data_IF_068996745551
#
_entry.id   IF_068996745551
#
_cell.length_a   1.000
_cell.length_b   1.000
_cell.length_c   1.000
_cell.angle_alpha   90.00
_cell.angle_beta   90.00
_cell.angle_gamma   90.00
#
_symmetry.space_group_name_H-M   'P 1'
#
loop_
_entity.id
_entity.type
_entity.pdbx_description
1 polymer ?
#
# COMPACT_ATOMS: atom_id res chain seq x y z
N UNK A 1 0.15 10.36 7.40
CA UNK A 1 2.10 9.61 7.19
C UNK A 1 2.47 11.18 6.73
N UNK A 2 4.13 11.86 7.54
CA UNK A 2 4.41 12.78 7.50
C UNK A 2 6.07 12.77 7.11
N UNK A 3 6.98 13.51 6.82
CA UNK A 3 8.30 13.40 6.28
C UNK A 3 8.78 12.71 7.60
N UNK A 4 8.69 13.10 8.54
CA UNK A 4 9.25 12.10 9.69
C UNK A 4 9.22 11.30 9.98
N UNK A 5 8.09 10.41 9.76
CA UNK A 5 7.46 8.89 9.37
C UNK A 5 8.56 8.32 8.87
N UNK A 6 9.52 8.89 7.20
CA UNK A 6 10.29 8.32 6.46
C UNK A 6 11.08 7.10 6.72
N UNK A 7 11.94 7.99 7.42
CA UNK A 7 12.74 5.90 8.44
C UNK A 7 12.16 5.19 8.73
N UNK A 8 11.21 4.70 9.00
CA UNK A 8 10.61 3.65 9.53
C UNK A 8 9.53 3.49 8.46
N UNK A 9 9.19 4.28 7.20
CA UNK A 9 8.29 3.30 6.60
C UNK A 9 9.32 2.91 5.42
N UNK A 10 9.97 3.91 5.07
CA UNK A 10 11.48 3.51 3.95
C UNK A 10 12.02 2.05 4.72
N UNK A 11 12.25 1.90 6.18
CA UNK A 11 13.11 0.44 6.76
C UNK A 11 11.77 -0.47 6.34
N UNK A 12 10.50 -0.61 6.59
CA UNK A 12 9.20 -1.78 6.31
C UNK A 12 9.11 -1.53 4.76
N UNK A 13 9.46 -0.36 4.27
CA UNK A 13 9.71 -0.66 2.50
C UNK A 13 10.97 -1.49 1.96
N UNK A 14 11.99 -1.53 2.68
CA UNK A 14 13.03 -2.42 2.18
C UNK A 14 12.89 -3.79 2.67
N UNK A 15 12.64 -3.96 4.23
CA UNK A 15 11.90 -5.49 4.14
C UNK A 15 11.12 -5.50 3.32
N UNK A 16 9.83 -5.52 2.80
CA UNK A 16 8.97 -5.28 1.90
C UNK A 16 9.99 -6.40 0.08
N UNK A 17 10.85 -5.25 0.01
CA UNK A 17 11.57 -5.02 -1.53
C UNK A 17 13.04 -6.36 -1.36
N UNK A 18 13.55 -6.59 -0.26
CA UNK A 18 14.04 -7.92 0.52
C UNK A 18 13.28 -8.94 0.71
N UNK A 19 11.70 -9.44 0.34
CA UNK A 19 11.03 -10.62 0.42
C UNK A 19 11.65 -10.70 -1.46
N UNK A 20 11.66 -10.16 -2.39
CA UNK A 20 11.58 -10.34 -3.80
C UNK A 20 10.18 -10.09 -4.16
N UNK A 21 8.50 -10.18 -3.66
CA UNK A 21 7.88 -10.83 -3.45
C UNK A 21 6.37 -9.18 -3.17
N UNK A 22 7.04 -8.08 -3.13
CA UNK A 22 5.87 -6.99 -2.35
C UNK A 22 6.30 -6.08 -3.69
N UNK A 23 6.95 -6.09 -4.58
CA UNK A 23 7.46 -4.60 -5.48
C UNK A 23 8.38 -5.38 -6.36
N UNK A 24 8.34 -4.42 -7.73
CA UNK A 24 9.43 -4.43 -8.71
C UNK A 24 10.37 -3.64 -8.17
N UNK A 25 10.20 -2.68 -6.92
CA UNK A 25 11.53 -1.72 -6.94
C UNK A 25 12.36 -2.64 -6.51
N UNK A 26 14.09 -2.19 -6.43
CA UNK A 26 15.13 -3.05 -6.17
C UNK A 26 15.85 -2.31 -5.12
N UNK A 27 15.20 -0.82 -4.55
CA UNK A 27 15.51 -0.24 -3.19
C UNK A 27 14.42 1.06 -2.88
N UNK A 28 14.35 1.33 -2.00
CA UNK A 28 13.66 2.32 -1.27
C UNK A 28 13.86 3.67 -2.40
N UNK A 29 12.89 4.57 -2.68
CA UNK A 29 13.36 5.90 -2.81
C UNK A 29 13.11 6.75 -2.21
N UNK A 30 14.14 7.92 -2.65
CA UNK A 30 14.03 9.32 -1.44
C UNK A 30 12.12 9.79 -1.11
N UNK A 31 12.17 10.34 0.27
CA UNK A 31 11.05 10.24 0.69
C UNK A 31 10.43 11.79 -0.64
N UNK A 32 11.28 12.78 -1.27
CA UNK A 32 10.70 13.67 -2.44
C UNK A 32 9.91 12.57 -3.73
N UNK A 33 11.17 11.64 -3.76
CA UNK A 33 10.03 10.49 -5.07
C UNK A 33 8.65 9.90 -4.49
N UNK A 34 9.03 9.84 -3.20
CA UNK A 34 7.86 8.40 -2.92
C UNK A 34 6.80 9.66 -2.57
N UNK A 35 6.82 10.53 -1.83
CA UNK A 35 5.90 11.78 -1.48
C UNK A 35 5.32 12.36 -3.37
N UNK A 36 6.24 12.71 -4.30
CA UNK A 36 5.59 12.73 -5.29
C UNK A 36 5.20 11.56 -6.14
N UNK A 37 4.85 10.44 -5.93
CA UNK A 37 4.58 9.07 -6.73
C UNK A 37 3.35 8.97 -5.82
N UNK A 38 2.58 9.59 -4.38
CA UNK A 38 1.79 8.92 -4.30
C UNK A 38 0.53 10.72 -3.71
N UNK A 39 -0.72 9.89 -3.94
CA UNK A 39 -1.86 10.77 -3.45
C UNK A 39 -1.85 11.61 -1.45
N UNK A 40 -1.39 12.67 -1.86
CA UNK A 40 -1.61 13.18 -0.15
C UNK A 40 -2.52 12.68 0.56
N UNK A 41 -3.81 12.70 0.03
CA UNK A 41 -4.45 11.70 1.17
C UNK A 41 -5.71 10.92 0.22
N UNK A 42 -5.89 9.50 0.66
CA UNK A 42 -5.63 9.00 2.51
C UNK A 42 -4.12 8.60 2.07
N UNK A 43 -3.11 8.57 3.34
CA UNK A 43 -2.01 8.40 3.32
C UNK A 43 -1.76 7.75 4.85
N UNK A 44 -1.94 6.43 5.33
CA UNK A 44 -2.21 5.66 6.58
C UNK A 44 -1.06 5.03 7.03
N UNK A 45 -0.56 5.60 8.21
CA UNK A 45 0.47 4.51 9.25
C UNK A 45 0.01 3.98 10.62
N UNK A 46 -0.06 2.79 10.38
CA UNK A 46 -0.46 2.18 11.97
C UNK A 46 0.90 1.90 12.54
N UNK A 47 0.45 2.05 13.81
CA UNK A 47 1.34 2.63 15.06
C UNK A 47 0.96 1.60 16.10
N UNK A 48 1.52 1.70 17.10
CA UNK A 48 1.39 1.28 18.81
C UNK A 48 0.39 2.10 19.28
N UNK A 49 -0.58 1.65 20.27
CA UNK A 49 -1.07 2.31 21.15
C UNK A 49 -0.10 2.89 22.26
N UNK A 50 -0.23 4.11 22.46
CA UNK A 50 0.01 5.08 23.50
C UNK A 50 1.56 5.95 22.74
N UNK A 51 2.14 5.65 21.63
CA UNK A 51 3.32 6.01 20.99
C UNK A 51 3.03 7.81 20.41
N UNK A 52 1.59 8.03 20.55
CA UNK A 52 1.55 9.42 19.68
C UNK A 52 1.49 10.58 21.03
N UNK A 53 2.43 9.93 22.22
CA UNK A 53 2.50 11.29 23.17
C UNK A 53 3.92 11.23 23.49
N UNK A 54 4.57 10.71 22.45
CA UNK A 54 5.97 11.05 23.22
C UNK A 54 6.91 11.15 21.26
N UNK A 55 6.33 12.37 21.45
CA UNK A 55 6.80 13.26 19.71
C UNK A 55 8.62 13.49 19.97
N UNK A 56 8.96 13.48 21.17
CA UNK A 56 10.57 13.88 21.57
C UNK A 56 11.53 13.41 21.40
N UNK A 57 10.96 12.08 21.36
CA UNK A 57 11.92 10.64 21.56
C UNK A 57 11.89 9.61 20.36
N UNK A 58 11.57 10.34 18.94
CA UNK A 58 11.55 9.40 18.09
C UNK A 58 12.69 8.58 17.83
N UNK A 59 13.51 7.54 18.45
CA UNK A 59 14.45 6.45 17.75
C UNK A 59 13.90 5.17 18.17
N UNK A 60 13.57 4.29 17.49
CA UNK A 60 13.59 3.00 17.24
C UNK A 60 11.93 2.38 17.55
N UNK A 61 11.18 2.44 16.16
CA UNK A 61 9.96 1.24 15.91
C UNK A 61 8.36 1.03 16.47
N UNK A 62 8.60 2.32 16.32
CA UNK A 62 6.41 2.61 16.46
C UNK A 62 5.67 2.25 15.50
N UNK A 63 6.28 2.40 14.38
CA UNK A 63 5.60 1.69 12.79
C UNK A 63 5.44 0.47 12.69
N UNK A 64 3.90 0.09 12.70
CA UNK A 64 3.48 -1.47 12.46
C UNK A 64 3.31 -1.52 11.29
N UNK A 65 3.55 -0.78 9.84
CA UNK A 65 2.83 -0.73 8.91
C UNK A 65 2.50 0.73 7.81
N UNK A 66 2.04 0.46 6.90
CA UNK A 66 1.62 2.11 6.17
C UNK A 66 1.19 1.40 5.06
N UNK A 67 -0.05 2.58 4.42
CA UNK A 67 -0.33 1.90 3.20
C UNK A 67 -0.89 3.68 2.43
N UNK A 68 -0.97 4.14 1.57
CA UNK A 68 -0.48 4.91 0.33
C UNK A 68 -1.81 4.49 -0.07
N UNK A 69 -1.99 5.98 -1.25
CA UNK A 69 -2.67 5.42 -3.10
C UNK A 69 -1.79 6.57 -3.17
N UNK A 70 -1.96 5.49 -4.96
CA UNK A 70 -1.40 5.90 -6.24
C UNK A 70 -1.89 5.96 -7.47
N UNK A 71 -1.71 7.15 -8.13
CA UNK A 71 -2.85 7.49 -9.44
C UNK A 71 -2.55 6.41 -10.14
N UNK A 72 -3.45 5.98 -11.10
CA UNK A 72 -3.07 4.99 -12.17
C UNK A 72 -3.51 5.74 -13.34
N UNK A 73 -3.19 6.90 -13.51
CA UNK A 73 -3.58 7.47 -14.75
C UNK A 73 -3.50 8.88 -14.26
N UNK A 74 -2.93 10.21 -15.43
CA UNK A 74 -3.16 11.48 -15.53
C UNK A 74 -4.08 11.98 -16.00
N UNK A 75 -5.12 10.88 -16.79
CA UNK A 75 -6.12 11.34 -17.50
C UNK A 75 -7.31 11.78 -16.16
N UNK A 76 -8.10 12.86 -16.29
CA UNK A 76 -9.29 13.09 -15.33
C UNK A 76 -10.30 12.41 -15.44
N UNK A 77 -10.73 11.55 -16.32
CA UNK A 77 -11.53 10.54 -16.66
C UNK A 77 -11.17 9.62 -15.40
N UNK A 78 -10.15 9.03 -15.04
CA UNK A 78 -9.75 8.58 -13.75
C UNK A 78 -9.51 8.70 -12.91
N UNK A 79 -9.79 10.27 -12.28
CA UNK A 79 -9.15 10.72 -11.09
C UNK A 79 -9.94 10.45 -9.67
N UNK A 80 -11.26 9.27 -9.73
CA UNK A 80 -11.50 9.30 -8.96
C UNK A 80 -11.03 7.08 -8.90
N UNK A 81 -9.92 6.52 -9.76
CA UNK A 81 -9.06 5.47 -9.54
C UNK A 81 -7.71 5.51 -8.72
N UNK A 82 -7.55 4.74 -7.89
CA UNK A 82 -6.33 4.35 -7.65
C UNK A 82 -5.64 3.16 -7.12
N UNK A 83 -4.61 3.45 -7.11
CA UNK A 83 -3.84 2.19 -6.70
C UNK A 83 -3.42 1.83 -5.42
N UNK A 84 -3.65 0.79 -4.24
CA UNK A 84 -3.67 0.68 -3.42
C UNK A 84 -1.87 0.08 -2.63
N UNK A 85 -1.29 0.47 -1.84
CA UNK A 85 -0.20 -0.29 -1.42
C UNK A 85 -0.33 -0.75 0.18
N UNK A 86 0.23 -1.69 0.46
CA UNK A 86 0.19 -1.83 1.82
C UNK A 86 1.39 -2.78 2.29
N UNK A 87 1.86 -2.01 3.27
CA UNK A 87 3.55 -2.74 3.74
C UNK A 87 2.92 -2.83 4.98
N UNK A 88 3.65 -3.98 5.93
CA UNK A 88 3.36 -4.31 7.13
C UNK A 88 5.37 -4.70 7.97
N UNK A 89 5.46 -3.94 8.82
CA UNK A 89 6.20 -4.37 9.83
C UNK A 89 6.73 -5.94 9.77
N UNK A 90 7.77 -6.64 9.61
CA UNK A 90 8.11 -8.38 10.04
C UNK A 90 7.46 -9.07 10.91
N UNK A 91 7.42 -7.67 12.06
CA UNK A 91 6.82 -8.61 13.29
C UNK A 91 5.69 -7.78 13.83
N UNK A 92 5.37 -7.21 13.04
CA UNK A 92 3.58 -7.12 12.99
C UNK A 92 2.58 -7.83 12.33
N UNK A 93 2.99 -8.56 11.27
CA UNK A 93 2.28 -9.50 10.42
C UNK A 93 1.64 -10.30 11.45
N UNK A 94 0.70 -10.95 10.55
CA UNK A 94 -0.38 -12.03 11.14
C UNK A 94 -1.25 -11.43 12.38
N UNK A 95 -0.90 -10.13 12.92
CA UNK A 95 -1.65 -9.63 14.16
C UNK A 95 -2.93 -8.22 13.73
N UNK A 96 -3.32 -8.76 12.15
CA UNK A 96 -4.50 -8.44 11.52
C UNK A 96 -4.32 -6.72 11.58
N UNK A 97 -2.93 -5.96 11.49
CA UNK A 97 -2.34 -5.13 11.26
C UNK A 97 -2.80 -4.84 9.84
N UNK A 98 -2.75 -5.19 9.17
CA UNK A 98 -2.99 -5.25 7.45
C UNK A 98 -4.37 -5.22 7.02
N UNK A 99 -5.22 -5.46 7.74
CA UNK A 99 -6.60 -5.36 7.70
C UNK A 99 -7.08 -4.14 8.23
N UNK A 100 -6.43 -3.89 9.13
CA UNK A 100 -7.17 -2.48 9.66
C UNK A 100 -6.69 -1.38 9.08
N UNK A 101 -5.21 -1.63 8.21
CA UNK A 101 -4.75 -0.53 7.59
C UNK A 101 -5.63 -0.35 5.99
N UNK A 102 -5.76 -1.66 5.80
CA UNK A 102 -6.33 -1.42 3.93
C UNK A 102 -7.79 -1.22 4.51
N UNK A 103 -8.58 -1.45 5.87
CA UNK A 103 -10.16 -0.96 6.05
C UNK A 103 -10.39 0.34 5.84
N UNK A 104 -9.60 1.01 6.69
CA UNK A 104 -8.99 2.50 6.93
C UNK A 104 -8.66 2.88 5.54
N UNK A 105 -8.22 2.73 5.17
CA UNK A 105 -7.82 3.30 3.40
C UNK A 105 -8.73 3.22 2.70
N UNK A 106 -9.47 2.47 2.80
CA UNK A 106 -11.12 2.03 1.83
C UNK A 106 -12.08 3.10 2.04
N UNK A 107 -12.01 3.29 3.77
CA UNK A 107 -12.97 4.31 3.69
C UNK A 107 -12.55 5.81 3.44
N UNK A 108 -11.29 5.94 3.50
CA UNK A 108 -10.39 7.45 3.74
C UNK A 108 -10.64 7.95 1.95
N UNK A 109 -10.19 6.44 1.33
CA UNK A 109 -10.77 6.84 -0.38
C UNK A 109 -12.15 7.11 -0.69
N UNK A 110 -13.17 6.55 -0.50
CA UNK A 110 -14.29 7.07 -0.52
C UNK A 110 -14.51 7.83 -0.19
N UNK A 111 -14.39 8.79 0.75
CA UNK A 111 -14.80 10.69 1.64
C UNK A 111 -13.99 11.13 0.54
N UNK A 112 -12.74 10.78 0.20
CA UNK A 112 -12.41 11.41 -1.06
C UNK A 112 -12.39 11.57 -2.31
N UNK A 113 -13.54 10.93 -2.56
CA UNK A 113 -14.58 10.64 -4.26
C UNK A 113 -13.75 9.49 -5.01
N UNK A 114 -12.68 8.68 -4.34
CA UNK A 114 -12.41 7.67 -5.09
C UNK A 114 -13.38 6.41 -5.13
N UNK A 115 -13.48 6.14 -6.15
CA UNK A 115 -14.57 5.04 -6.62
C UNK A 115 -14.23 3.87 -7.07
N UNK A 116 -12.99 3.55 -7.19
CA UNK A 116 -12.53 2.39 -7.49
C UNK A 116 -10.64 2.28 -7.30
N UNK A 117 -10.62 1.31 -6.45
CA UNK A 117 -9.09 0.80 -5.74
C UNK A 117 -8.72 -0.40 -6.61
N UNK A 118 -7.27 0.23 -7.03
CA UNK A 118 -6.81 -1.58 -7.43
C UNK A 118 -5.60 -2.13 -7.02
N UNK A 119 -5.28 -2.97 -6.81
CA UNK A 119 -4.20 -3.46 -6.59
C UNK A 119 -3.29 -4.76 -7.51
N UNK A 120 -2.35 -4.55 -8.02
CA UNK A 120 -1.68 -5.25 -8.17
C UNK A 120 -0.40 -6.13 -7.78
N UNK A 121 -0.67 -7.37 -7.21
CA UNK A 121 -0.12 -8.49 -6.59
C UNK A 121 0.89 -9.31 -7.46
N UNK A 122 1.68 -10.02 -6.70
CA UNK A 122 2.64 -11.02 -7.59
C UNK A 122 1.90 -12.48 -6.73
N UNK A 123 1.47 -13.32 -7.98
CA UNK A 123 1.03 -14.68 -7.64
C UNK A 123 1.37 -15.33 -6.23
N UNK A 124 2.60 -14.90 -6.35
CA UNK A 124 3.43 -15.95 -4.74
C UNK A 124 3.15 -15.29 -3.61
N UNK A 125 2.27 -14.18 -3.52
CA UNK A 125 2.24 -12.95 -2.61
C UNK A 125 0.90 -13.61 -1.91
N UNK A 126 0.53 -14.89 -1.80
CA UNK A 126 -0.25 -15.21 -1.09
C UNK A 126 -1.44 -14.44 0.25
N UNK A 127 -0.52 -14.13 0.49
CA UNK A 127 -0.70 -12.82 2.00
C UNK A 127 -1.62 -11.71 1.90
N UNK A 128 -0.92 -11.37 0.99
CA UNK A 128 -1.55 -9.71 0.15
C UNK A 128 -2.84 -10.33 -0.49
N UNK A 129 -2.88 -11.34 -1.55
CA UNK A 129 -3.86 -11.53 -2.25
C UNK A 129 -5.18 -11.88 -1.49
N UNK A 130 -4.92 -13.12 0.16
CA UNK A 130 -5.70 -13.20 0.60
C UNK A 130 -6.22 -12.01 1.56
N UNK A 131 -5.53 -10.93 1.99
CA UNK A 131 -5.64 -9.63 2.75
C UNK A 131 -6.99 -8.71 1.67
N UNK A 132 -6.45 -8.40 0.74
CA UNK A 132 -7.30 -7.48 -0.34
C UNK A 132 -8.27 -8.54 -0.88
N UNK A 133 -8.43 -9.99 -0.92
CA UNK A 133 -10.13 -10.42 -1.03
C UNK A 133 -11.11 -10.45 0.35
N UNK A 134 -10.54 -10.38 1.89
CA UNK A 134 -10.90 -10.52 2.64
C UNK A 134 -11.43 -8.64 2.75
N UNK A 135 -10.60 -7.96 2.49
CA UNK A 135 -11.06 -6.39 2.55
C UNK A 135 -12.19 -6.57 0.78
N UNK A 136 -12.96 -7.08 0.39
CA UNK A 136 -13.72 -6.91 -0.62
C UNK A 136 -13.47 -6.73 -2.09
N UNK A 137 -12.02 -6.98 -2.25
CA UNK A 137 -11.60 -7.13 -3.69
C UNK A 137 -11.38 -8.56 -4.61
N UNK A 138 -11.96 -8.02 -5.43
CA UNK A 138 -12.28 -9.20 -6.73
C UNK A 138 -11.02 -9.34 -7.62
N UNK A 139 -10.90 -10.60 -7.98
CA UNK A 139 -10.15 -10.53 -8.90
C UNK A 139 -10.39 -10.67 -10.27
N UNK A 140 -9.62 -9.97 -11.05
CA UNK A 140 -9.84 -9.28 -12.54
C UNK A 140 -9.15 -9.92 -13.15
N UNK A 141 -7.89 -10.90 -12.80
CA UNK A 141 -6.93 -11.65 -13.91
C UNK A 141 -5.58 -11.43 -13.71
N UNK A 142 -4.96 -12.50 -14.76
CA UNK A 142 -3.50 -12.40 -15.02
C UNK A 142 -2.75 -11.30 -15.68
N UNK A 143 -1.79 -10.46 -15.33
CA UNK A 143 -1.10 -9.98 -16.30
C UNK A 143 0.54 -10.86 -16.59
N UNK A 144 0.25 -11.64 -17.82
CA UNK A 144 1.72 -12.38 -17.79
C UNK A 144 2.69 -11.50 -18.14
N UNK A 145 3.68 -11.91 -17.79
CA UNK A 145 4.97 -11.05 -18.15
C UNK A 145 4.99 -9.45 -17.83
N UNK A 146 4.55 -9.10 -16.78
CA UNK A 146 3.90 -8.04 -16.90
C UNK A 146 5.11 -7.02 -16.65
N UNK A 147 6.37 -7.21 -15.85
CA UNK A 147 7.32 -6.36 -15.72
C UNK A 147 8.74 -7.52 -15.51
N UNK A 148 10.43 -6.62 -15.54
CA UNK A 148 10.84 -7.75 -15.10
C UNK A 148 12.40 -7.73 -14.29
N UNK A 149 12.14 -8.46 -13.04
CA UNK A 149 12.68 -8.19 -11.88
C UNK A 149 14.12 -9.15 -11.95
N UNK A 150 15.03 -8.93 -11.58
CA UNK A 150 16.42 -9.27 -11.66
C UNK A 150 16.31 -10.31 -12.83
N UNK A 151 16.06 -10.03 -13.94
CA UNK A 151 16.31 -10.53 -15.29
C UNK A 151 15.14 -11.15 -15.86
N UNK A 152 14.00 -11.71 -14.74
CA UNK A 152 13.42 -12.90 -14.67
C UNK A 152 12.03 -11.79 -15.17
N UNK A 153 11.04 -12.43 -16.06
CA UNK A 153 10.11 -12.10 -16.23
C UNK A 153 8.91 -12.34 -15.00
N UNK A 154 7.98 -11.58 -14.37
CA UNK A 154 7.03 -11.71 -13.44
C UNK A 154 5.68 -11.48 -13.52
N UNK A 155 4.55 -12.13 -13.39
CA UNK A 155 3.79 -11.89 -13.58
C UNK A 155 2.74 -11.20 -12.17
N UNK A 156 1.79 -10.40 -12.91
CA UNK A 156 0.94 -9.59 -11.90
C UNK A 156 -0.24 -10.19 -11.82
N UNK A 157 -1.06 -10.17 -10.55
CA UNK A 157 -2.79 -10.71 -10.54
C UNK A 157 -3.41 -9.47 -10.02
N UNK A 158 -3.98 -9.04 -10.85
CA UNK A 158 -4.58 -7.64 -10.77
C UNK A 158 -6.25 -7.89 -9.99
N UNK A 159 -5.97 -6.83 -9.02
CA UNK A 159 -7.61 -6.76 -7.97
C UNK A 159 -7.98 -5.50 -8.46
N UNK A 160 -9.43 -5.92 -8.26
CA UNK A 160 -10.11 -4.48 -7.99
C UNK A 160 -11.45 -4.05 -6.58
N UNK A 161 -11.56 -3.64 -5.88
CA UNK A 161 -12.78 -3.29 -4.96
C UNK A 161 -13.28 -1.83 -5.86
N UNK A 162 -14.64 -1.92 -6.02
CA UNK A 162 -15.55 -0.77 -6.51
C UNK A 162 -15.88 -0.33 -5.34
N UNK A 163 -16.06 0.83 -5.01
CA UNK A 163 -17.10 1.67 -4.17
C UNK A 163 -18.68 1.80 -4.50
N UNK A 164 -19.49 1.61 -3.23
CA UNK A 164 -20.41 1.20 -3.65
C UNK A 164 -21.83 2.87 -2.49
N UNK A 165 -20.44 3.38 -2.22
CA UNK A 165 -21.28 4.93 -2.03
C UNK A 165 -20.20 6.18 -2.53
N UNK A 166 -18.97 6.33 -3.49
CA UNK A 166 -18.45 6.98 -4.51
C UNK A 166 -18.67 7.01 -5.93
N UNK A 167 -18.54 7.48 -6.55
CA UNK A 167 -18.72 7.66 -8.20
C UNK A 167 -20.39 7.24 -8.81
N UNK A 168 -21.21 7.53 -7.94
CA UNK A 168 -22.60 6.74 -7.94
C UNK A 168 -23.28 7.38 -8.62
#
# INVERSE_FOLDING_TARGET
MLPEDWDEVRRIYEEGIATGQATFETKAPTWEAWDAAHLREPRLAARHPGERAKVEQASKGGLLGWAPLSRVSDRCVYAGVAEVSVYIDAAARGRGVGRALLGALIEGSERQGIWTLQAGIFPENIASIELHRRCGFRELGRRERLGKMGGVWRDVMLYERRSRSAGT
#
